data_IF_305971272589
#
_entry.id   IF_305971272589
#
_cell.length_a   1.000
_cell.length_b   1.000
_cell.length_c   1.000
_cell.angle_alpha   90.00
_cell.angle_beta   90.00
_cell.angle_gamma   90.00
#
_symmetry.space_group_name_H-M   'P 1'
#
loop_
_entity.id
_entity.type
_entity.pdbx_description
1 polymer ?
#
# COMPACT_ATOMS: atom_id res chain seq x y z
N UNK A 1 -9.11 73.46 41.42
CA UNK A 1 -8.49 71.61 41.91
C UNK A 1 -8.04 71.26 40.90
N UNK A 2 -6.89 70.67 42.28
CA UNK A 2 -6.64 69.49 41.93
C UNK A 2 -5.61 68.66 41.03
N UNK A 3 -4.59 67.98 41.23
CA UNK A 3 -3.83 66.99 42.03
C UNK A 3 -2.73 67.15 42.09
N UNK A 4 -1.53 66.92 42.97
CA UNK A 4 -1.58 65.79 43.81
C UNK A 4 -1.11 64.27 43.26
N UNK A 5 0.11 64.01 43.00
CA UNK A 5 0.96 63.16 43.90
C UNK A 5 0.61 61.72 44.23
N UNK A 6 1.17 60.67 43.31
CA UNK A 6 1.90 59.62 44.07
C UNK A 6 2.59 58.52 43.70
N UNK A 7 3.90 57.90 43.99
CA UNK A 7 4.76 57.09 43.66
C UNK A 7 4.22 55.77 43.93
N UNK A 8 4.90 54.76 43.55
CA UNK A 8 4.91 53.36 43.98
C UNK A 8 5.18 52.27 43.48
N UNK A 9 6.44 51.85 42.59
CA UNK A 9 6.40 50.02 42.27
C UNK A 9 5.39 49.58 42.47
N UNK A 10 5.55 48.21 41.87
CA UNK A 10 5.50 46.81 42.26
C UNK A 10 5.61 45.52 40.80
N UNK A 11 6.47 44.90 41.11
CA UNK A 11 7.13 43.35 40.83
C UNK A 11 7.59 42.56 39.66
N UNK A 12 8.49 41.97 40.01
CA UNK A 12 9.57 41.06 39.49
C UNK A 12 8.94 40.14 38.76
N UNK A 13 7.77 40.09 38.13
CA UNK A 13 7.03 38.71 37.90
C UNK A 13 7.01 38.56 36.40
N UNK A 14 7.95 39.08 35.47
CA UNK A 14 8.08 39.45 34.28
C UNK A 14 8.73 38.55 33.82
N UNK A 15 9.81 38.10 34.41
CA UNK A 15 11.06 37.49 34.46
C UNK A 15 10.62 35.83 34.17
N UNK A 16 9.96 35.71 35.08
CA UNK A 16 9.49 34.23 35.04
C UNK A 16 8.95 33.00 34.44
N UNK A 17 7.86 34.00 33.82
CA UNK A 17 6.91 33.65 32.83
C UNK A 17 7.69 33.05 31.59
N UNK A 18 8.64 34.07 31.36
CA UNK A 18 9.34 33.54 30.17
C UNK A 18 9.93 32.29 29.76
N UNK A 19 10.78 31.99 30.83
CA UNK A 19 11.26 30.63 31.03
C UNK A 19 10.42 29.43 31.17
N UNK A 20 9.40 29.32 31.13
CA UNK A 20 8.37 28.72 31.36
C UNK A 20 8.01 28.21 29.72
N UNK A 21 7.90 29.75 28.93
CA UNK A 21 7.30 29.71 27.63
C UNK A 21 8.35 28.66 26.21
N UNK A 22 9.61 29.21 27.24
CA UNK A 22 10.70 28.40 26.21
C UNK A 22 10.86 26.53 25.86
N UNK A 23 10.50 26.40 27.50
CA UNK A 23 10.73 24.94 27.79
C UNK A 23 9.43 24.03 26.93
N UNK A 24 8.48 24.91 27.18
CA UNK A 24 7.09 23.83 26.50
C UNK A 24 7.48 23.72 24.57
N UNK A 25 7.88 25.20 24.23
CA UNK A 25 7.71 25.39 22.67
C UNK A 25 8.73 24.05 22.28
N UNK A 26 10.15 23.26 23.02
CA UNK A 26 10.77 22.34 22.83
C UNK A 26 10.26 20.98 22.55
N UNK A 27 9.61 20.72 23.65
CA UNK A 27 8.97 19.57 23.72
C UNK A 27 7.56 19.05 21.94
N UNK A 28 7.11 20.11 21.83
CA UNK A 28 6.02 19.95 21.19
C UNK A 28 6.62 19.88 19.19
N UNK A 29 8.05 19.74 19.54
CA UNK A 29 8.20 19.64 17.60
C UNK A 29 8.83 18.22 17.19
N UNK A 30 8.51 17.49 18.41
CA UNK A 30 9.40 15.52 18.56
C UNK A 30 7.93 14.81 17.89
N UNK A 31 7.00 15.82 17.78
CA UNK A 31 5.85 14.34 17.77
C UNK A 31 4.90 14.84 16.14
N UNK A 32 5.92 15.10 15.18
CA UNK A 32 5.55 14.88 13.87
C UNK A 32 5.21 13.61 13.61
N UNK A 33 3.95 13.02 13.39
CA UNK A 33 3.94 11.64 12.74
C UNK A 33 4.66 11.12 11.57
N UNK A 34 5.15 10.39 11.97
CA UNK A 34 5.92 9.14 10.76
C UNK A 34 5.36 8.33 9.83
N UNK A 35 3.89 9.03 9.65
CA UNK A 35 2.86 8.45 8.80
C UNK A 35 3.11 8.09 7.16
N UNK A 36 4.31 8.65 6.66
CA UNK A 36 4.39 8.69 5.33
C UNK A 36 5.06 7.57 4.69
N UNK A 37 6.09 6.72 5.71
CA UNK A 37 6.59 5.23 5.02
C UNK A 37 5.55 4.30 5.22
N UNK A 38 4.17 4.65 5.39
CA UNK A 38 3.54 3.16 5.93
C UNK A 38 2.64 3.00 4.49
N UNK A 39 2.36 3.81 3.18
CA UNK A 39 1.42 3.66 1.98
C UNK A 39 2.70 2.86 0.74
N UNK A 40 3.85 3.61 0.74
CA UNK A 40 4.59 2.46 -0.15
C UNK A 40 5.31 1.05 0.06
N UNK A 41 5.32 1.14 1.79
CA UNK A 41 5.73 -0.01 2.38
C UNK A 41 4.38 -0.99 1.68
N UNK A 42 3.35 -0.23 1.77
CA UNK A 42 2.02 -1.65 1.73
C UNK A 42 2.23 -2.16 -0.08
N UNK A 43 2.68 -1.23 -0.75
CA UNK A 43 2.21 -1.82 -2.27
C UNK A 43 3.66 -2.63 -3.27
N UNK A 44 4.73 -2.56 -1.97
CA UNK A 44 6.45 -2.86 -2.77
C UNK A 44 6.61 -4.01 -2.92
N UNK A 45 5.74 -5.01 -2.64
CA UNK A 45 5.62 -6.55 -2.54
C UNK A 45 4.94 -6.99 -3.84
N UNK A 46 4.45 -5.85 -4.43
CA UNK A 46 3.57 -6.69 -6.02
C UNK A 46 3.71 -5.49 -6.85
N UNK A 47 4.46 -4.43 -6.37
CA UNK A 47 4.80 -3.13 -7.61
C UNK A 47 5.56 -3.81 -8.99
N UNK A 48 5.91 -4.61 -8.96
CA UNK A 48 6.41 -5.38 -10.40
C UNK A 48 5.04 -5.64 -11.14
N UNK A 49 3.93 -6.21 -10.96
CA UNK A 49 2.85 -6.56 -11.59
C UNK A 49 2.09 -5.36 -11.76
N UNK A 50 1.56 -5.64 -12.82
CA UNK A 50 0.96 -4.18 -13.64
C UNK A 50 -0.27 -4.64 -13.30
N UNK A 51 -1.05 -3.26 -12.60
CA UNK A 51 -2.89 -3.21 -12.22
C UNK A 51 -2.93 -1.98 -13.26
N UNK A 52 -4.07 -2.46 -13.74
CA UNK A 52 -5.41 -2.10 -14.96
C UNK A 52 -5.86 -0.98 -14.45
N UNK A 53 -6.40 0.12 -14.99
CA UNK A 53 -6.79 1.11 -14.22
C UNK A 53 -8.17 1.53 -13.42
N UNK A 54 -9.03 0.16 -13.07
CA UNK A 54 -10.26 0.18 -12.85
C UNK A 54 -10.12 -1.00 -11.91
N UNK A 55 -8.78 -1.02 -11.31
CA UNK A 55 -9.11 -2.72 -10.05
C UNK A 55 -7.94 -2.18 -8.94
N UNK A 56 -8.48 -2.25 -8.03
CA UNK A 56 -7.77 -2.59 -6.46
C UNK A 56 -7.78 -3.54 -5.73
N UNK A 57 -6.53 -3.10 -5.43
CA UNK A 57 -6.21 -4.63 -4.41
C UNK A 57 -6.61 -4.65 -3.12
N UNK A 58 -7.20 -5.69 -2.86
CA UNK A 58 -7.22 -6.44 -1.25
C UNK A 58 -6.35 -6.51 -0.74
N UNK A 59 -5.24 -5.72 -0.15
CA UNK A 59 -4.31 -5.94 0.53
C UNK A 59 -4.60 -6.92 1.97
N UNK A 60 -5.75 -7.40 2.18
CA UNK A 60 -5.98 -8.03 3.51
C UNK A 60 -6.35 -9.37 3.03
N UNK A 61 -6.80 -9.86 1.85
CA UNK A 61 -6.72 -11.15 1.08
C UNK A 61 -5.10 -11.07 0.43
N UNK A 62 -4.43 -10.66 0.22
CA UNK A 62 -3.62 -10.61 -1.11
C UNK A 62 -2.65 -11.29 0.40
N UNK A 63 -1.48 -11.71 -0.59
CA UNK A 63 -0.23 -12.02 -0.26
C UNK A 63 0.84 -12.37 -0.86
N UNK A 64 2.26 -11.87 -0.14
CA UNK A 64 3.00 -12.77 -1.39
C UNK A 64 3.91 -13.76 -0.40
N UNK A 65 4.90 -14.74 -1.13
CA UNK A 65 5.69 -15.05 -0.34
C UNK A 65 7.30 -15.41 -0.90
N UNK A 66 8.01 -15.21 -0.91
CA UNK A 66 9.46 -14.93 -1.52
C UNK A 66 10.01 -16.55 -0.93
N UNK A 67 10.81 -17.08 -1.81
CA UNK A 67 11.74 -18.88 -1.58
C UNK A 67 12.95 -18.50 -2.76
N UNK A 68 13.68 -19.20 -1.97
CA UNK A 68 15.10 -19.58 -3.02
C UNK A 68 14.42 -20.40 -4.18
N UNK A 69 13.58 -20.95 -4.30
CA UNK A 69 12.89 -21.78 -5.53
C UNK A 69 11.94 -20.54 -6.52
N UNK A 70 11.54 -19.39 -6.12
CA UNK A 70 10.90 -18.42 -6.64
C UNK A 70 9.39 -17.92 -5.48
N UNK A 71 8.75 -16.81 -6.24
CA UNK A 71 8.29 -16.08 -5.45
C UNK A 71 6.39 -16.77 -5.60
N UNK A 72 5.48 -16.95 -4.50
CA UNK A 72 4.25 -17.12 -4.60
C UNK A 72 3.34 -15.86 -4.67
N UNK A 73 2.70 -14.98 -5.47
CA UNK A 73 2.08 -14.15 -4.98
C UNK A 73 0.64 -14.10 -5.41
N UNK A 74 0.03 -14.26 -4.45
CA UNK A 74 -1.98 -14.25 -5.01
C UNK A 74 -2.39 -12.52 -4.47
N UNK A 75 -2.56 -11.86 -5.27
CA UNK A 75 -3.20 -10.51 -5.67
C UNK A 75 -5.10 -10.84 -5.59
N UNK A 76 -5.74 -10.15 -4.72
CA UNK A 76 -7.14 -10.32 -4.77
C UNK A 76 -7.43 -8.67 -5.31
N UNK A 77 -8.40 -8.46 -6.14
CA UNK A 77 -8.47 -7.53 -7.13
C UNK A 77 -10.00 -7.38 -7.23
N UNK A 78 -10.32 -5.90 -6.84
CA UNK A 78 -11.67 -5.86 -6.81
C UNK A 78 -11.82 -4.54 -7.77
N UNK A 79 -13.06 -4.62 -8.91
CA UNK A 79 -13.38 -3.99 -9.96
C UNK A 79 -14.80 -3.88 -10.60
N UNK A 80 -15.23 -2.74 -11.17
CA UNK A 80 -16.49 -2.17 -11.62
C UNK A 80 -16.43 -2.90 -12.83
N UNK A 81 -15.30 -2.79 -13.39
CA UNK A 81 -15.60 -3.22 -15.68
C UNK A 81 -16.03 -4.34 -15.40
N UNK A 82 -16.29 -4.85 -17.06
CA UNK A 82 -16.86 -6.61 -16.93
C UNK A 82 -15.86 -7.10 -17.21
N UNK A 83 -16.40 -8.18 -17.00
CA UNK A 83 -15.32 -9.34 -17.03
C UNK A 83 -14.45 -9.75 -18.43
N UNK A 84 -15.00 -9.67 -19.32
CA UNK A 84 -14.50 -9.41 -20.74
C UNK A 84 -13.64 -8.38 -21.27
N UNK A 85 -13.73 -7.19 -20.22
CA UNK A 85 -12.33 -5.71 -20.48
C UNK A 85 -11.30 -6.51 -19.69
N UNK A 86 -11.90 -6.57 -18.24
CA UNK A 86 -10.59 -7.16 -17.39
C UNK A 86 -9.74 -7.97 -17.87
N UNK A 87 -10.25 -9.46 -18.79
CA UNK A 87 -9.38 -10.11 -19.27
C UNK A 87 -8.97 -9.66 -20.30
N UNK A 88 -9.41 -8.96 -20.87
CA UNK A 88 -8.34 -8.43 -21.94
C UNK A 88 -7.63 -7.01 -22.02
N UNK A 89 -8.05 -6.32 -21.28
CA UNK A 89 -6.83 -5.24 -20.57
C UNK A 89 -5.90 -6.22 -19.92
N UNK A 90 -5.83 -7.30 -19.03
CA UNK A 90 -4.73 -7.72 -18.40
C UNK A 90 -4.19 -9.03 -19.42
N UNK A 91 -4.73 -9.31 -20.64
CA UNK A 91 -3.71 -9.98 -21.67
C UNK A 91 -3.36 -8.94 -22.16
N UNK A 92 -3.50 -7.83 -22.53
CA UNK A 92 -2.80 -6.53 -23.48
C UNK A 92 -1.88 -6.31 -22.82
N UNK A 93 -1.78 -6.05 -21.56
CA UNK A 93 -0.63 -5.46 -20.22
C UNK A 93 0.13 -6.27 -20.39
N UNK A 94 0.00 -7.82 -20.01
CA UNK A 94 0.98 -8.51 -19.92
C UNK A 94 1.70 -9.07 -21.06
N UNK A 95 0.81 -9.07 -22.25
CA UNK A 95 1.69 -9.55 -23.05
C UNK A 95 2.84 -8.18 -23.62
N UNK A 96 2.62 -6.99 -23.41
CA UNK A 96 3.16 -5.66 -23.51
C UNK A 96 4.67 -5.67 -22.77
N UNK A 97 4.84 -6.59 -21.40
CA UNK A 97 5.76 -6.56 -20.90
C UNK A 97 6.05 -7.86 -20.48
N UNK A 98 6.08 -8.77 -22.15
CA UNK A 98 6.79 -10.18 -22.24
C UNK A 98 5.98 -10.95 -21.79
N UNK A 99 5.03 -11.30 -21.48
CA UNK A 99 4.41 -12.66 -21.02
C UNK A 99 3.74 -13.27 -22.08
N UNK A 100 4.17 -14.18 -22.51
CA UNK A 100 3.03 -15.14 -23.53
C UNK A 100 2.10 -15.95 -22.47
N UNK A 101 0.89 -15.75 -23.39
CA UNK A 101 -0.75 -16.45 -23.40
C UNK A 101 -0.48 -17.96 -23.65
N UNK A 102 -0.76 -18.86 -22.56
CA UNK A 102 -1.22 -20.22 -23.23
C UNK A 102 -2.01 -20.87 -21.92
N UNK A 103 -3.08 -21.47 -23.19
CA UNK A 103 -4.02 -21.68 -22.20
C UNK A 103 -4.97 -20.68 -21.56
N UNK A 104 -5.17 -20.94 -20.50
CA UNK A 104 -5.74 -19.92 -19.48
C UNK A 104 -5.18 -19.48 -18.86
N UNK A 105 -3.55 -19.29 -19.03
CA UNK A 105 -2.22 -19.13 -18.17
C UNK A 105 -1.49 -18.25 -19.04
N UNK A 106 -0.85 -17.80 -18.27
CA UNK A 106 0.68 -16.35 -18.92
C UNK A 106 1.79 -16.71 -18.16
N UNK A 107 2.79 -17.18 -19.35
CA UNK A 107 4.23 -18.10 -18.50
C UNK A 107 5.19 -16.66 -19.22
N UNK A 108 5.45 -16.46 -18.54
CA UNK A 108 7.41 -15.27 -18.31
C UNK A 108 8.06 -16.24 -17.57
N UNK A 109 9.48 -16.66 -18.58
CA UNK A 109 10.54 -17.55 -18.37
C UNK A 109 10.69 -19.15 -17.25
N UNK A 110 10.51 -18.59 -15.67
CA UNK A 110 9.71 -19.30 -15.05
C UNK A 110 9.14 -19.36 -14.17
N UNK A 111 8.31 -17.77 -14.73
CA UNK A 111 7.00 -17.83 -13.74
C UNK A 111 5.93 -18.56 -14.62
N UNK A 112 4.41 -18.77 -14.20
CA UNK A 112 3.49 -18.65 -14.31
C UNK A 112 2.47 -17.54 -13.84
N UNK A 113 1.28 -16.45 -14.41
CA UNK A 113 0.27 -16.63 -13.86
C UNK A 113 -0.91 -17.00 -14.25
N UNK A 114 -1.69 -16.81 -13.65
CA UNK A 114 -3.07 -17.40 -13.61
C UNK A 114 -4.18 -16.10 -13.22
N UNK A 115 -5.32 -15.83 -13.78
CA UNK A 115 -6.00 -14.85 -13.77
C UNK A 115 -6.99 -15.06 -13.48
N UNK A 116 -8.30 -15.80 -12.19
CA UNK A 116 -9.45 -16.17 -12.40
C UNK A 116 -10.66 -15.69 -11.53
N UNK A 117 -11.93 -15.74 -11.69
CA UNK A 117 -12.66 -15.19 -10.81
C UNK A 117 -12.91 -16.04 -9.70
N UNK A 118 -13.20 -15.58 -8.55
CA UNK A 118 -13.45 -16.28 -7.36
C UNK A 118 -15.11 -15.72 -6.28
N UNK A 119 -15.54 -15.98 -6.17
CA UNK A 119 -16.48 -16.00 -4.91
C UNK A 119 -15.73 -15.82 -3.50
N UNK A 120 -15.38 -14.97 -2.57
CA UNK A 120 -15.42 -14.87 -1.08
C UNK A 120 -16.11 -13.91 -0.64
N UNK A 121 -17.10 -14.59 0.41
CA UNK A 121 -18.15 -14.05 1.23
C UNK A 121 -18.97 -13.56 0.78
N UNK A 122 -19.25 -14.05 -0.37
CA UNK A 122 -20.34 -12.95 -1.24
C UNK A 122 -20.20 -12.40 -2.15
N UNK A 123 -18.48 -11.83 -2.14
CA UNK A 123 -18.05 -10.83 -2.87
C UNK A 123 -17.59 -11.63 -4.24
N UNK A 124 -17.68 -11.41 -4.82
CA UNK A 124 -17.00 -11.32 -6.64
C UNK A 124 -15.57 -10.98 -6.74
N UNK A 125 -14.59 -11.84 -6.45
CA UNK A 125 -13.33 -10.77 -6.74
C UNK A 125 -12.54 -11.47 -7.79
N UNK A 126 -11.60 -10.55 -8.84
CA UNK A 126 -10.55 -11.59 -9.21
C UNK A 126 -9.58 -12.42 -8.79
N UNK A 127 -8.87 -13.27 -8.77
CA UNK A 127 -7.74 -13.63 -7.89
C UNK A 127 -6.12 -13.73 -9.10
N UNK A 128 -5.64 -13.08 -9.37
CA UNK A 128 -4.11 -13.27 -10.13
C UNK A 128 -3.01 -14.00 -8.93
N UNK A 129 -2.92 -15.15 -9.54
CA UNK A 129 -1.58 -15.65 -8.96
C UNK A 129 -0.37 -15.96 -9.79
N UNK A 130 0.91 -15.43 -9.08
CA UNK A 130 1.63 -15.76 -9.63
C UNK A 130 2.53 -16.90 -8.88
N UNK A 131 2.99 -18.05 -9.59
CA UNK A 131 3.67 -19.01 -9.08
C UNK A 131 5.07 -19.75 -9.79
N UNK A 132 6.27 -20.59 -9.22
CA UNK A 132 7.07 -20.70 -9.99
C UNK A 132 6.46 -22.18 -10.84
N UNK A 133 6.87 -22.16 -12.17
CA UNK A 133 6.59 -23.66 -12.78
C UNK A 133 6.63 -24.40 -11.87
N UNK A 134 8.21 -24.48 -11.43
CA UNK A 134 8.47 -25.88 -10.39
C UNK A 134 7.40 -26.05 -9.52
N UNK A 135 6.50 -25.34 -8.74
CA UNK A 135 5.58 -25.48 -7.87
C UNK A 135 4.07 -25.97 -8.62
N UNK A 136 4.17 -25.77 -10.36
CA UNK A 136 2.92 -26.57 -10.54
C UNK A 136 3.33 -27.81 -11.59
N UNK A 137 4.16 -28.05 -11.12
CA UNK A 137 4.82 -29.31 -11.32
C UNK A 137 4.60 -30.81 -9.77
N UNK A 138 4.11 -29.91 -8.80
CA UNK A 138 4.17 -30.48 -8.13
C UNK A 138 2.51 -31.01 -7.71
N UNK A 139 1.60 -30.71 -8.89
CA UNK A 139 0.29 -31.21 -9.24
C UNK A 139 0.37 -32.30 -10.31
N UNK A 140 1.19 -33.28 -9.80
CA UNK A 140 1.29 -34.57 -10.74
C UNK A 140 1.36 -35.93 -9.75
N UNK A 141 0.52 -36.48 -9.48
CA UNK A 141 -0.38 -37.87 -9.69
C UNK A 141 -1.69 -38.23 -8.50
#
# INVERSE_FOLDING_TARGET
>A
MSFICFTISVFPFARQLVRIAVVGAVLAGCLAPLSILSASERTAWFSDVPLINSVTVDTQLSFAFDSPSGRILVLHLQTQAEDKDIQVSYHNTLAAIGWTKRDDQFVKGDELLRLEKINVGGKLLWRLTIIPKSANQLEIR
#
